data_IF_175223220933
#
_entry.id   IF_175223220933
#
_cell.length_a   1.000
_cell.length_b   1.000
_cell.length_c   1.000
_cell.angle_alpha   90.00
_cell.angle_beta   90.00
_cell.angle_gamma   90.00
#
_symmetry.space_group_name_H-M   'P 1'
#
loop_
_entity.id
_entity.type
_entity.pdbx_description
1 polymer ?
#
# COMPACT_ATOMS: atom_id res chain seq x y z
N UNK A 1 -20.70 -4.86 -4.90
CA UNK A 1 -19.65 -3.91 -5.06
C UNK A 1 -20.60 -2.71 -5.22
N UNK A 2 -20.98 -1.81 -4.88
CA UNK A 2 -21.69 -0.76 -5.81
C UNK A 2 -20.71 -0.08 -6.84
N UNK A 3 -21.00 0.01 -8.14
CA UNK A 3 -20.80 0.43 -9.10
C UNK A 3 -21.36 1.60 -9.84
N UNK A 4 -22.66 1.95 -9.11
CA UNK A 4 -23.12 2.99 -9.31
C UNK A 4 -22.32 4.33 -9.41
N UNK A 5 -23.00 4.91 -10.72
CA UNK A 5 -22.43 6.73 -11.39
C UNK A 5 -22.61 7.67 -9.74
N UNK A 6 -23.40 7.90 -8.65
CA UNK A 6 -23.15 8.64 -8.10
C UNK A 6 -22.13 7.96 -7.08
N UNK A 7 -21.74 6.57 -6.68
CA UNK A 7 -21.17 5.80 -5.70
C UNK A 7 -19.60 6.15 -6.67
N UNK A 8 -19.31 6.17 -7.78
CA UNK A 8 -18.20 6.58 -8.42
C UNK A 8 -17.95 7.31 -8.07
N UNK A 9 -18.62 8.69 -8.34
CA UNK A 9 -18.14 10.41 -8.56
C UNK A 9 -18.05 10.46 -6.76
N UNK A 10 -18.80 9.77 -5.65
CA UNK A 10 -18.35 10.23 -4.28
C UNK A 10 -16.69 9.93 -4.15
N UNK A 11 -16.52 8.35 -4.88
CA UNK A 11 -14.98 7.97 -4.45
C UNK A 11 -14.18 8.64 -5.23
N UNK A 12 -14.62 9.43 -6.42
CA UNK A 12 -13.43 9.64 -7.22
C UNK A 12 -13.38 11.42 -6.63
N UNK A 13 -14.17 12.24 -5.77
CA UNK A 13 -13.56 13.03 -5.61
C UNK A 13 -12.65 12.76 -4.14
N UNK A 14 -12.56 12.10 -3.64
CA UNK A 14 -11.79 11.10 -2.68
C UNK A 14 -10.49 10.77 -3.11
N UNK A 15 -10.39 10.80 -4.45
CA UNK A 15 -9.29 9.98 -4.87
C UNK A 15 -8.35 11.22 -5.40
N UNK A 16 -8.81 12.51 -5.76
CA UNK A 16 -8.33 13.51 -6.36
C UNK A 16 -7.85 14.36 -5.17
N UNK A 17 -8.73 14.40 -4.14
CA UNK A 17 -8.25 15.22 -2.80
C UNK A 17 -6.84 14.71 -2.47
N UNK A 18 -5.99 16.04 -2.52
CA UNK A 18 -4.26 16.08 -2.31
C UNK A 18 -3.43 15.57 -3.01
N UNK A 19 -3.94 14.80 -4.67
CA UNK A 19 -3.21 14.54 -5.22
C UNK A 19 -2.57 15.78 -6.58
N UNK A 20 -1.47 15.72 -6.69
CA UNK A 20 -1.08 16.93 -7.67
C UNK A 20 -1.62 16.47 -8.93
N UNK A 21 -2.03 17.80 -9.72
CA UNK A 21 -2.36 17.81 -11.14
C UNK A 21 -1.76 17.64 -12.03
N UNK A 22 -1.87 16.31 -12.78
CA UNK A 22 -1.12 16.10 -13.78
C UNK A 22 -1.83 16.06 -15.30
N UNK A 23 -0.51 16.13 -16.49
CA UNK A 23 -1.72 16.23 -17.46
C UNK A 23 -2.92 15.04 -17.41
N UNK A 24 -2.18 14.19 -17.43
CA UNK A 24 -2.75 12.65 -17.40
C UNK A 24 -4.15 12.85 -16.33
N UNK A 25 -4.08 13.56 -15.26
CA UNK A 25 -5.32 13.84 -14.19
C UNK A 25 -6.25 14.42 -14.99
N UNK A 26 -5.79 15.72 -15.45
CA UNK A 26 -6.32 16.61 -16.29
C UNK A 26 -7.61 16.71 -17.28
N UNK A 27 -6.68 15.24 -18.11
CA UNK A 27 -7.41 14.85 -19.05
C UNK A 27 -8.69 14.01 -18.72
N UNK A 28 -8.36 13.26 -17.79
CA UNK A 28 -9.36 12.11 -16.85
C UNK A 28 -10.34 13.22 -16.65
N UNK A 29 -10.19 14.17 -15.98
CA UNK A 29 -11.09 15.09 -15.22
C UNK A 29 -11.83 16.04 -16.12
N UNK A 30 -11.54 16.17 -17.56
CA UNK A 30 -11.96 16.82 -18.60
C UNK A 30 -13.43 16.24 -19.13
N UNK A 31 -12.97 14.91 -19.37
CA UNK A 31 -13.87 13.75 -19.85
C UNK A 31 -14.92 13.27 -18.68
N UNK A 32 -14.86 13.72 -17.62
CA UNK A 32 -15.03 12.91 -16.32
C UNK A 32 -16.16 12.05 -16.33
N UNK A 33 -17.23 12.33 -16.85
CA UNK A 33 -18.88 12.02 -17.31
C UNK A 33 -18.15 11.19 -17.78
N UNK A 34 -18.36 11.11 -18.69
CA UNK A 34 -17.90 9.95 -20.05
C UNK A 34 -17.26 8.67 -19.73
N UNK A 35 -16.19 8.56 -18.52
CA UNK A 35 -14.97 7.91 -17.81
C UNK A 35 -15.57 7.16 -17.05
N UNK A 36 -16.66 8.17 -15.90
CA UNK A 36 -17.18 7.54 -15.18
C UNK A 36 -18.92 6.33 -15.41
N UNK A 37 -19.31 6.30 -16.35
CA UNK A 37 -20.04 6.36 -17.13
C UNK A 37 -19.61 4.86 -17.93
N UNK A 38 -18.47 4.94 -18.48
CA UNK A 38 -17.55 3.60 -18.72
C UNK A 38 -17.59 2.80 -17.86
N UNK A 39 -16.93 3.23 -17.15
CA UNK A 39 -16.37 2.19 -15.88
C UNK A 39 -17.59 1.74 -15.51
N UNK A 40 -18.34 2.25 -14.95
CA UNK A 40 -20.06 2.05 -14.17
C UNK A 40 -20.85 0.52 -15.11
N UNK A 41 -20.34 0.81 -16.12
CA UNK A 41 -21.03 -0.27 -17.34
C UNK A 41 -20.11 -1.18 -17.45
N UNK A 42 -18.49 -0.75 -17.60
CA UNK A 42 -17.95 -2.22 -17.50
C UNK A 42 -17.73 -3.34 -16.23
N UNK A 43 -17.74 -2.40 -14.95
CA UNK A 43 -17.84 -2.68 -13.79
C UNK A 43 -19.03 -3.90 -13.60
N UNK A 44 -20.17 -3.16 -13.73
CA UNK A 44 -21.17 -3.81 -13.57
C UNK A 44 -21.59 -4.99 -15.06
N UNK A 45 -20.75 -5.27 -16.08
CA UNK A 45 -21.09 -5.96 -17.14
C UNK A 45 -19.83 -6.80 -16.89
N UNK A 46 -18.92 -6.79 -15.75
CA UNK A 46 -17.75 -7.58 -15.79
C UNK A 46 -17.06 -7.81 -16.78
N UNK A 47 -16.73 -6.21 -17.44
CA UNK A 47 -15.77 -6.49 -18.54
C UNK A 47 -14.77 -5.57 -18.52
N UNK A 48 -14.64 -5.01 -17.55
CA UNK A 48 -12.94 -4.28 -16.99
C UNK A 48 -12.15 -5.07 -16.98
N UNK A 49 -11.03 -4.56 -17.98
CA UNK A 49 -9.84 -5.44 -17.80
C UNK A 49 -8.67 -3.99 -17.17
N UNK A 50 -7.97 -4.87 -16.70
CA UNK A 50 -6.58 -3.89 -16.38
C UNK A 50 -5.54 -3.44 -16.96
N UNK A 51 -5.19 -2.21 -17.40
CA UNK A 51 -4.17 -2.03 -18.42
C UNK A 51 -2.92 -2.36 -17.76
N UNK A 52 -2.08 -1.87 -19.01
CA UNK A 52 -0.24 -2.24 -18.60
C UNK A 52 0.27 -1.05 -17.56
N UNK A 53 1.17 -1.75 -16.42
CA UNK A 53 1.81 -1.04 -15.65
C UNK A 53 3.19 -0.06 -16.37
N UNK A 54 3.39 0.80 -15.91
CA UNK A 54 4.45 1.99 -16.67
C UNK A 54 5.63 1.88 -15.26
N UNK A 55 6.66 1.18 -15.74
CA UNK A 55 7.44 0.94 -14.91
C UNK A 55 8.56 2.16 -14.85
N UNK A 56 9.17 2.57 -13.44
CA UNK A 56 10.26 3.27 -13.34
C UNK A 56 11.05 3.40 -11.80
N UNK A 57 12.36 3.37 -11.92
CA UNK A 57 13.16 3.47 -10.68
C UNK A 57 13.41 4.48 -10.32
N UNK A 58 13.31 4.58 -8.89
CA UNK A 58 13.64 5.79 -8.28
C UNK A 58 14.79 5.52 -7.27
N UNK A 59 15.53 6.54 -7.21
CA UNK A 59 16.86 6.56 -6.34
C UNK A 59 17.07 7.64 -5.36
N UNK A 60 15.80 7.18 -4.36
CA UNK A 60 16.10 8.45 -3.02
C UNK A 60 17.54 7.51 -2.12
N UNK A 61 17.21 7.39 -0.89
CA UNK A 61 17.92 6.42 -0.25
C UNK A 61 18.38 5.14 -0.88
N UNK A 62 17.18 4.44 -1.14
CA UNK A 62 17.59 2.84 -1.27
C UNK A 62 16.50 3.10 -2.95
N UNK A 63 16.98 1.76 -4.08
CA UNK A 63 16.69 1.94 -5.12
C UNK A 63 15.01 1.12 -4.73
N UNK A 64 14.14 2.05 -5.49
CA UNK A 64 12.59 1.34 -5.82
C UNK A 64 12.55 1.45 -6.99
N UNK A 65 12.16 -0.03 -7.71
CA UNK A 65 11.30 -0.11 -9.16
C UNK A 65 9.71 0.12 -8.39
N UNK A 66 9.28 0.88 -9.39
CA UNK A 66 7.74 1.63 -8.83
C UNK A 66 6.59 1.26 -10.16
N UNK A 67 5.82 0.44 -10.20
CA UNK A 67 4.84 0.54 -11.10
C UNK A 67 3.93 1.38 -11.16
N UNK A 68 3.17 1.86 -12.15
CA UNK A 68 2.37 3.05 -12.01
C UNK A 68 1.54 2.36 -12.91
N UNK A 69 0.02 2.05 -12.40
CA UNK A 69 -0.95 1.77 -13.16
C UNK A 69 -1.68 3.09 -13.90
N UNK A 70 -2.61 2.92 -14.79
CA UNK A 70 -3.14 4.48 -15.70
C UNK A 70 -3.89 4.91 -14.48
N UNK A 71 -4.52 6.21 -15.02
CA UNK A 71 -5.58 6.72 -14.13
C UNK A 71 -7.04 6.02 -14.06
N UNK A 72 -7.85 5.48 -14.74
CA UNK A 72 -8.51 4.66 -14.53
C UNK A 72 -8.08 3.61 -13.72
N UNK A 73 -6.99 2.70 -14.07
CA UNK A 73 -7.20 2.20 -13.36
C UNK A 73 -6.43 1.85 -11.69
N UNK A 74 -6.38 3.53 -11.26
CA UNK A 74 -5.62 3.76 -10.11
C UNK A 74 -7.13 4.04 -9.20
N UNK A 75 -8.12 4.60 -10.47
CA UNK A 75 -9.08 5.19 -9.56
C UNK A 75 -10.27 3.63 -9.01
N UNK A 76 -9.93 2.44 -10.41
CA UNK A 76 -10.47 1.50 -9.88
C UNK A 76 -9.95 0.56 -8.48
N UNK A 77 -8.65 1.05 -8.79
CA UNK A 77 -7.91 0.35 -7.28
C UNK A 77 -8.45 1.24 -5.65
N UNK A 78 -8.63 2.62 -6.03
CA UNK A 78 -9.06 3.01 -5.01
C UNK A 78 -10.46 3.25 -4.64
N UNK A 79 -11.48 2.45 -5.41
CA UNK A 79 -12.65 1.56 -5.40
C UNK A 79 -12.71 0.58 -4.48
N UNK A 80 -11.70 -0.29 -5.52
CA UNK A 80 -11.84 -1.82 -4.64
C UNK A 80 -11.65 -1.17 -2.82
N UNK A 81 -10.24 -0.02 -2.87
CA UNK A 81 -9.69 0.40 -1.30
C UNK A 81 -10.81 0.72 -0.53
N UNK A 82 -11.21 1.49 -0.93
CA UNK A 82 -12.88 2.00 -0.14
C UNK A 82 -13.76 0.52 0.71
N UNK A 83 -13.53 -0.46 -0.52
CA UNK A 83 -14.96 -1.22 -0.05
C UNK A 83 -14.31 -2.88 0.67
N UNK A 84 -12.67 -2.72 0.46
CA UNK A 84 -11.81 -3.43 1.61
C UNK A 84 -11.87 -3.05 3.18
N UNK A 85 -11.44 -1.51 2.73
CA UNK A 85 -11.37 -1.29 4.35
C UNK A 85 -12.42 -1.17 4.96
N UNK A 86 -14.21 -1.49 4.63
CA UNK A 86 -14.69 -1.64 5.35
C UNK A 86 -15.33 -2.76 6.12
N UNK A 87 -13.99 -3.68 5.61
CA UNK A 87 -14.46 -5.15 5.83
C UNK A 87 -13.28 -5.41 6.53
N UNK A 88 -11.97 -4.75 5.99
CA UNK A 88 -10.53 -5.57 7.17
C UNK A 88 -10.35 -4.76 8.02
N UNK A 89 -10.80 -3.35 8.05
CA UNK A 89 -9.87 -2.64 8.86
C UNK A 89 -10.33 -3.35 10.32
N UNK A 90 -11.85 -3.40 10.80
CA UNK A 90 -12.42 -3.77 11.91
C UNK A 90 -11.25 -5.10 12.24
N UNK A 91 -10.90 -6.44 11.37
CA UNK A 91 -10.25 -6.96 11.66
C UNK A 91 -9.10 -6.83 12.54
N UNK A 92 -7.78 -5.86 12.24
CA UNK A 92 -6.90 -6.07 12.48
C UNK A 92 -6.60 -5.85 13.73
N UNK A 93 -5.43 -6.27 14.55
CA UNK A 93 -5.03 -5.59 16.01
C UNK A 93 -5.27 -4.36 15.59
N UNK A 94 -5.17 -4.18 17.05
CA UNK A 94 -4.42 -1.92 17.31
C UNK A 94 -3.59 -1.75 17.19
N UNK A 95 -2.26 -2.82 17.11
CA UNK A 95 -1.00 -1.99 16.68
C UNK A 95 -0.97 -2.14 15.23
N UNK A 96 -1.52 -2.09 14.49
CA UNK A 96 -1.54 -1.64 13.12
C UNK A 96 -1.20 -0.39 13.00
N UNK A 97 -0.30 -0.03 12.44
CA UNK A 97 -0.46 1.61 11.88
C UNK A 97 -0.13 2.33 11.07
N UNK A 98 -0.22 1.75 9.95
CA UNK A 98 0.18 1.75 8.48
C UNK A 98 -1.58 1.86 7.67
N UNK A 99 -1.27 3.05 7.07
CA UNK A 99 -2.39 3.31 5.44
C UNK A 99 -3.92 3.00 7.06
N UNK A 100 -3.75 3.36 7.80
CA UNK A 100 -5.48 3.50 8.44
C UNK A 100 -5.84 5.10 8.95
N UNK A 101 -6.79 5.14 8.84
CA UNK A 101 -7.70 5.98 9.55
C UNK A 101 -7.78 6.56 10.74
N UNK A 102 -7.16 8.11 11.46
CA UNK A 102 -6.55 8.04 12.87
C UNK A 102 -5.50 7.46 13.64
N UNK A 103 -4.91 7.00 12.50
CA UNK A 103 -3.31 5.96 13.16
C UNK A 103 -2.11 6.36 11.93
N UNK A 104 -1.64 6.96 12.60
CA UNK A 104 -0.06 7.63 12.16
C UNK A 104 1.47 7.20 12.50
N UNK A 105 2.30 7.83 12.12
CA UNK A 105 3.88 7.29 12.11
C UNK A 105 3.90 8.08 13.62
N UNK A 106 3.91 9.09 14.15
CA UNK A 106 3.45 9.36 15.55
C UNK A 106 2.88 9.05 16.76
N UNK A 107 1.55 8.44 16.40
CA UNK A 107 1.18 7.47 17.12
C UNK A 107 1.30 6.16 17.42
N UNK A 108 2.05 5.62 16.22
CA UNK A 108 3.28 4.58 16.38
C UNK A 108 4.31 4.89 17.15
N UNK A 109 5.11 5.53 16.86
CA UNK A 109 6.48 5.92 18.05
C UNK A 109 6.06 6.41 19.51
N UNK A 110 4.92 6.92 19.53
CA UNK A 110 4.31 7.13 21.22
C UNK A 110 4.13 5.87 21.67
N UNK A 111 3.36 4.78 21.01
CA UNK A 111 2.50 3.59 21.29
C UNK A 111 4.34 2.38 21.31
N UNK A 112 5.21 2.69 20.79
CA UNK A 112 6.19 2.07 20.94
C UNK A 112 7.25 2.05 22.11
N UNK A 113 7.41 4.00 22.31
CA UNK A 113 7.73 4.57 23.45
C UNK A 113 7.54 3.77 24.70
N UNK A 114 6.11 4.02 24.60
CA UNK A 114 5.11 3.21 25.84
C UNK A 114 5.59 1.84 26.13
N UNK A 115 5.87 0.88 25.41
CA UNK A 115 6.24 -0.37 25.32
C UNK A 115 7.75 -0.12 26.00
N UNK A 116 8.28 0.42 25.51
CA UNK A 116 9.95 0.30 25.81
C UNK A 116 10.20 0.98 26.97
N UNK A 117 9.15 2.06 27.78
CA UNK A 117 9.45 2.77 29.01
C UNK A 117 8.85 1.37 30.11
N UNK A 118 7.83 0.63 29.45
CA UNK A 118 7.44 -0.59 30.72
C UNK A 118 8.18 -1.63 30.71
N UNK A 119 8.68 -1.68 29.69
CA UNK A 119 9.68 -2.81 29.67
C UNK A 119 11.57 -2.93 29.38
N UNK A 120 12.11 -1.93 30.72
CA UNK A 120 12.86 -1.31 30.05
C UNK A 120 14.40 -2.53 30.15
N UNK A 121 14.12 -3.52 30.42
CA UNK A 121 15.01 -4.75 30.29
C UNK A 121 15.09 -5.60 29.37
N UNK A 122 13.87 -5.89 28.54
CA UNK A 122 13.63 -6.49 27.90
C UNK A 122 13.98 -6.82 26.15
N UNK A 123 14.32 -7.92 25.66
CA UNK A 123 14.87 -8.05 24.74
C UNK A 123 13.48 -7.15 23.23
N UNK A 124 13.93 -6.90 22.42
CA UNK A 124 12.96 -6.31 21.30
C UNK A 124 13.55 -7.15 19.74
N UNK A 125 12.65 -7.60 19.33
CA UNK A 125 12.84 -8.41 17.78
C UNK A 125 12.40 -7.15 16.92
N UNK A 126 13.48 -6.78 15.79
CA UNK A 126 13.22 -6.47 14.79
C UNK A 126 12.93 -6.63 13.18
N UNK A 127 12.37 -7.03 12.81
CA UNK A 127 12.28 -8.02 11.38
C UNK A 127 11.55 -6.81 10.51
N UNK A 128 11.91 -7.07 9.23
CA UNK A 128 11.28 -6.44 7.94
C UNK A 128 11.14 -7.66 6.43
N UNK A 129 10.53 -7.60 5.82
CA UNK A 129 10.06 -8.55 5.10
C UNK A 129 10.47 -8.07 3.59
N UNK A 130 11.60 -9.03 3.19
CA UNK A 130 12.39 -8.41 1.83
C UNK A 130 11.04 -8.38 0.43
N UNK A 131 11.02 -7.15 0.04
CA UNK A 131 10.57 -7.13 -1.77
C UNK A 131 9.20 -7.57 -1.16
N UNK A 132 8.36 -7.50 0.16
CA UNK A 132 7.03 -7.68 0.46
C UNK A 132 6.32 -7.87 -0.75
N UNK A 133 5.49 -6.58 -1.64
CA UNK A 133 4.76 -6.47 -2.96
C UNK A 133 5.47 -7.55 -3.61
N UNK A 134 6.25 -7.95 -4.17
CA UNK A 134 6.80 -8.89 -4.99
C UNK A 134 6.72 -10.17 -4.55
N UNK A 135 6.95 -10.51 -3.27
CA UNK A 135 7.19 -11.90 -2.47
C UNK A 135 5.75 -12.14 -1.80
N UNK A 136 4.47 -11.71 -2.24
CA UNK A 136 3.52 -11.84 -1.97
C UNK A 136 2.70 -13.23 -2.93
N UNK A 137 2.67 -14.36 -2.17
CA UNK A 137 1.57 -15.29 -3.24
C UNK A 137 -0.02 -15.47 -3.31
N UNK A 138 -0.07 -15.34 -4.60
CA UNK A 138 -1.26 -14.85 -5.34
C UNK A 138 -2.48 -15.57 -5.38
N UNK A 139 -1.95 -16.88 -4.93
CA UNK A 139 -3.16 -18.10 -4.52
C UNK A 139 -3.49 -17.87 -3.34
N UNK A 140 -2.41 -17.62 -2.33
CA UNK A 140 -3.04 -17.21 -0.61
C UNK A 140 -3.62 -16.34 -0.73
N UNK A 141 -3.16 -15.17 -1.43
CA UNK A 141 -4.15 -14.11 -1.12
C UNK A 141 -5.43 -14.25 -1.21
N UNK A 142 -5.82 -14.38 -2.80
CA UNK A 142 -6.75 -15.01 -3.03
C UNK A 142 -8.05 -15.65 -1.62
N UNK A 143 -6.94 -17.34 -1.74
CA UNK A 143 -8.13 -17.76 -0.84
C UNK A 143 -8.68 -16.21 0.56
N UNK A 144 -7.47 -15.82 1.41
CA UNK A 144 -7.68 -15.15 2.31
C UNK A 144 -8.83 -14.31 1.90
N UNK A 145 -8.73 -13.98 0.62
CA UNK A 145 -10.10 -12.62 0.06
C UNK A 145 -11.61 -13.68 0.31
N UNK A 146 -11.18 -14.47 -0.35
CA UNK A 146 -12.50 -15.59 -0.56
C UNK A 146 -13.17 -15.88 1.17
N UNK A 147 -12.53 -16.02 2.21
CA UNK A 147 -12.48 -16.37 3.78
C UNK A 147 -13.86 -15.13 4.15
N UNK A 148 -13.55 -13.87 3.76
CA UNK A 148 -14.05 -12.43 4.17
C UNK A 148 -15.28 -12.11 3.22
N UNK A 149 -15.45 -12.10 1.95
CA UNK A 149 -15.77 -11.50 0.76
C UNK A 149 -16.79 -12.77 0.17
N UNK A 150 -18.31 -12.58 0.58
CA UNK A 150 -18.88 -13.62 -0.43
C UNK A 150 -19.59 -12.51 -1.85
N UNK A 151 -18.70 -11.60 -2.20
CA UNK A 151 -19.68 -10.57 -3.29
C UNK A 151 -18.30 -11.13 -4.45
N UNK A 152 -19.15 -11.86 -5.08
CA UNK A 152 -18.91 -12.91 -6.51
C UNK A 152 -18.29 -11.43 -7.66
N UNK A 153 -18.57 -10.08 -7.48
CA UNK A 153 -18.67 -9.28 -8.61
C UNK A 153 -16.89 -8.46 -7.68
N UNK A 154 -17.37 -8.56 -6.34
CA UNK A 154 -16.32 -7.72 -5.98
C UNK A 154 -14.89 -8.79 -6.64
N UNK A 155 -15.10 -10.08 -6.47
CA UNK A 155 -13.77 -11.13 -6.09
C UNK A 155 -13.69 -11.24 -7.55
N UNK A 156 -14.03 -11.24 -8.58
CA UNK A 156 -13.80 -11.09 -10.03
C UNK A 156 -13.08 -9.94 -10.07
N UNK A 157 -13.21 -8.82 -9.81
CA UNK A 157 -12.59 -7.65 -10.21
C UNK A 157 -11.09 -7.20 -9.02
N UNK A 158 -10.94 -8.07 -7.76
CA UNK A 158 -10.27 -8.53 -7.37
C UNK A 158 -9.27 -9.53 -8.01
N UNK A 159 -9.38 -10.18 -8.49
CA UNK A 159 -8.87 -11.43 -9.13
C UNK A 159 -8.48 -10.69 -10.46
N UNK A 160 -8.75 -9.83 -11.21
CA UNK A 160 -8.11 -9.52 -12.49
C UNK A 160 -7.09 -8.11 -11.84
N UNK A 161 -7.14 -7.69 -10.88
CA UNK A 161 -6.54 -6.38 -10.05
C UNK A 161 -5.06 -7.91 -10.08
N UNK A 162 -5.38 -8.74 -9.17
CA UNK A 162 -4.35 -9.14 -8.82
C UNK A 162 -3.11 -9.89 -10.33
N UNK A 163 -4.46 -10.17 -10.62
CA UNK A 163 -3.16 -11.02 -11.67
C UNK A 163 -3.03 -10.35 -12.52
N UNK A 164 -3.41 -8.82 -12.82
CA UNK A 164 -2.99 -8.08 -13.59
C UNK A 164 -1.10 -7.50 -13.48
N UNK A 165 -1.07 -7.78 -12.16
CA UNK A 165 0.32 -7.53 -11.93
C UNK A 165 1.16 -8.80 -12.02
N UNK A 166 2.00 -8.77 -12.82
CA UNK A 166 2.96 -9.78 -12.87
C UNK A 166 4.40 -9.46 -12.35
N UNK A 167 4.92 -9.60 -11.35
CA UNK A 167 6.11 -9.15 -10.17
C UNK A 167 7.11 -9.71 -11.41
N UNK A 168 7.94 -8.62 -11.71
CA UNK A 168 9.76 -8.77 -12.15
C UNK A 168 9.96 -9.71 -11.65
N UNK A 169 10.02 -10.86 -11.66
CA UNK A 169 10.87 -12.27 -11.25
C UNK A 169 12.28 -12.55 -11.92
N UNK A 170 12.54 -11.45 -12.90
CA UNK A 170 14.31 -11.25 -13.10
C UNK A 170 14.38 -10.48 -11.86
N UNK A 171 15.34 -11.92 -11.61
CA UNK A 171 16.61 -11.37 -10.54
C UNK A 171 17.35 -10.73 -11.14
N UNK A 172 17.35 -9.49 -10.81
CA UNK A 172 18.48 -8.69 -10.98
C UNK A 172 18.86 -8.59 -9.91
N UNK A 173 20.28 -9.36 -10.25
CA UNK A 173 21.17 -9.31 -9.43
C UNK A 173 20.77 -8.11 -8.41
N UNK A 174 20.96 -7.73 -7.50
CA UNK A 174 21.58 -6.59 -7.20
C UNK A 174 22.58 -6.41 -6.70
N UNK A 175 23.52 -6.26 -7.26
CA UNK A 175 24.75 -5.49 -6.84
C UNK A 175 24.69 -4.78 -5.67
N UNK A 176 24.81 -5.65 -4.18
CA UNK A 176 24.82 -5.74 -3.42
C UNK A 176 26.39 -4.76 -3.28
N UNK A 177 26.94 -4.14 -3.97
CA UNK A 177 28.24 -3.51 -3.72
C UNK A 177 28.58 -2.18 -4.49
N UNK A 178 28.02 -1.15 -4.18
CA UNK A 178 28.88 0.16 -4.23
C UNK A 178 29.85 0.03 -3.02
N UNK A 179 31.20 0.34 -3.30
CA UNK A 179 31.89 0.02 -2.28
C UNK A 179 31.46 1.07 -1.44
N UNK A 180 30.67 1.02 -0.41
CA UNK A 180 31.35 1.98 1.17
C UNK A 180 32.26 1.16 1.35
N UNK A 181 33.65 2.18 1.66
CA UNK A 181 34.43 1.79 2.74
C UNK A 181 33.83 1.48 3.83
N UNK A 182 33.33 0.57 4.08
CA UNK A 182 33.38 -0.12 5.65
C UNK A 182 34.37 0.54 6.31
N UNK A 183 34.24 2.24 7.00
CA UNK A 183 34.39 2.27 7.88
C UNK A 183 34.74 1.18 8.89
N UNK A 184 35.43 0.69 9.41
CA UNK A 184 35.40 -0.87 10.17
C UNK A 184 34.83 -0.04 11.51
N UNK A 185 35.22 1.23 11.98
CA UNK A 185 34.67 2.29 13.13
C UNK A 185 33.03 2.33 12.97
N UNK A 186 32.34 1.96 11.90
CA UNK A 186 30.66 1.49 12.13
C UNK A 186 30.76 0.01 12.40
N UNK A 187 31.25 -0.21 13.60
CA UNK A 187 30.63 -0.97 14.29
C UNK A 187 28.89 -0.79 14.38
N UNK A 188 28.07 -1.47 14.72
CA UNK A 188 26.70 -0.77 15.02
C UNK A 188 27.20 -1.21 16.81
N UNK A 189 27.57 0.56 16.51
CA UNK A 189 27.30 1.38 17.89
C UNK A 189 26.21 0.86 18.04
N UNK A 190 25.42 0.11 19.56
CA UNK A 190 24.57 0.21 20.22
C UNK A 190 23.90 1.36 19.82
N UNK A 191 22.68 0.80 19.29
CA UNK A 191 21.56 1.85 19.29
C UNK A 191 20.54 1.38 20.28
N UNK A 192 20.99 1.48 21.50
CA UNK A 192 20.26 1.12 22.55
C UNK A 192 19.46 2.40 22.70
N UNK A 193 18.08 2.22 22.18
CA UNK A 193 17.49 3.11 22.09
C UNK A 193 16.94 4.23 23.44
N UNK A 194 17.16 3.05 24.53
CA UNK A 194 16.86 3.56 25.68
C UNK A 194 17.82 4.98 25.87
N UNK A 195 18.88 5.08 25.46
CA UNK A 195 19.45 6.67 25.78
C UNK A 195 18.74 7.71 25.26
N UNK A 196 17.60 7.58 24.58
CA UNK A 196 16.51 8.77 24.17
C UNK A 196 15.34 8.49 24.78
N UNK A 197 14.84 7.90 25.60
CA UNK A 197 13.58 7.87 26.20
C UNK A 197 13.92 8.69 27.21
N UNK A 198 13.15 9.92 27.40
CA UNK A 198 13.18 10.55 28.87
C UNK A 198 13.39 9.66 30.14
N UNK A 199 13.84 10.03 31.08
CA UNK A 199 14.21 9.62 32.27
C UNK A 199 13.38 10.26 32.95
N UNK A 200 12.61 9.23 33.73
CA UNK A 200 11.29 10.24 34.64
C UNK A 200 12.92 11.16 35.94
N UNK A 201 12.70 12.19 36.15
CA UNK A 201 12.59 12.77 37.18
C UNK A 201 11.51 12.20 38.13
N UNK A 202 12.46 11.93 39.26
CA UNK A 202 11.18 11.27 40.44
C UNK A 202 10.96 12.39 41.41
#
# INVERSE_FOLDING_TARGET
MDSSVPTLWHCFTRFVRGKKRTTELSHFIFHLESNLKEISTELSNCTYQHGTYRSFTVNDTKRRDIAVASIKDRFVHRLLYEYLVKIYDKTFVYDVWSCREEKGLLAAIERAQDFLTRNRQDYFWRGDVRKFFDSVNQDTLRDILRMRIDDDHALWLLDEVIRSYQGNLEVGHRERDWPHKRNSNRQCHQSDFRQYLPQRIR
#
